data_IF_926697922677
#
_entry.id   IF_926697922677
#
_cell.length_a   1.000
_cell.length_b   1.000
_cell.length_c   1.000
_cell.angle_alpha   90.00
_cell.angle_beta   90.00
_cell.angle_gamma   90.00
#
_symmetry.space_group_name_H-M   'P 1'
#
loop_
_entity.id
_entity.type
_entity.pdbx_description
1 polymer ?
#
# COMPACT_ATOMS: atom_id res chain seq x y z
N UNK A 1 14.22 13.96 11.79
CA UNK A 1 14.41 14.04 10.43
C UNK A 1 12.67 15.22 10.03
N UNK A 2 12.80 16.28 9.52
CA UNK A 2 11.57 16.63 9.40
C UNK A 2 11.59 16.33 7.64
N UNK A 3 10.10 16.04 7.33
CA UNK A 3 10.04 16.38 5.66
C UNK A 3 8.44 17.06 5.59
N UNK A 4 8.58 18.07 4.63
CA UNK A 4 7.47 19.29 4.30
C UNK A 4 7.49 18.46 3.14
N UNK A 5 5.75 18.30 3.02
CA UNK A 5 5.14 18.55 1.45
C UNK A 5 4.40 19.29 1.42
N UNK A 6 4.47 20.12 -0.06
CA UNK A 6 3.11 20.94 -0.19
C UNK A 6 2.51 20.72 -1.52
N UNK A 7 0.75 20.79 -1.80
CA UNK A 7 -0.11 20.40 -2.86
C UNK A 7 -1.16 20.19 -1.77
N UNK A 8 -2.13 20.03 -2.78
CA UNK A 8 -3.50 19.45 -2.57
C UNK A 8 -3.61 18.57 -1.58
N UNK A 9 -3.65 18.58 -0.31
CA UNK A 9 -3.89 17.38 0.99
C UNK A 9 -5.45 17.22 0.85
N UNK A 10 -5.68 15.96 0.61
CA UNK A 10 -7.11 15.27 1.11
C UNK A 10 -6.46 14.73 1.79
N UNK A 11 -7.69 14.83 2.89
CA UNK A 11 -7.13 13.62 4.12
C UNK A 11 -9.12 12.97 4.75
N UNK A 12 -9.22 11.86 5.35
CA UNK A 12 -10.53 11.49 5.55
C UNK A 12 -10.35 10.91 7.10
N UNK A 13 -10.53 11.95 7.50
CA UNK A 13 -10.20 11.89 9.18
C UNK A 13 -11.69 10.88 10.15
N UNK A 14 -12.36 11.32 9.36
CA UNK A 14 -13.41 10.16 9.81
C UNK A 14 -14.20 9.68 8.60
N UNK A 15 -15.02 8.16 8.78
CA UNK A 15 -16.14 8.07 7.38
C UNK A 15 -16.86 8.40 7.21
N UNK A 16 -16.85 8.86 6.07
CA UNK A 16 -17.63 10.00 4.82
C UNK A 16 -17.59 11.23 5.64
N UNK A 17 -16.45 11.73 6.09
CA UNK A 17 -15.69 13.19 5.86
C UNK A 17 -14.39 13.23 5.25
N UNK A 18 -14.62 14.08 4.24
CA UNK A 18 -13.07 14.76 3.17
C UNK A 18 -12.97 16.09 3.98
N UNK A 19 -11.63 16.10 4.51
CA UNK A 19 -10.95 17.30 4.59
C UNK A 19 -9.92 17.53 3.52
N UNK A 20 -9.76 18.74 2.59
CA UNK A 20 -9.23 19.59 1.49
C UNK A 20 -8.34 20.65 1.94
N UNK A 21 -7.02 20.54 1.59
CA UNK A 21 -6.51 21.95 2.04
C UNK A 21 -5.74 22.01 0.41
N UNK A 22 -5.88 23.37 -0.27
CA UNK A 22 -5.35 23.74 -1.50
C UNK A 22 -4.36 24.24 -0.90
N UNK A 23 -3.39 23.49 -2.26
CA UNK A 23 -1.55 24.22 -1.67
C UNK A 23 -1.17 24.03 -0.29
N UNK A 24 -1.57 23.43 0.23
CA UNK A 24 -1.35 23.71 2.01
C UNK A 24 0.01 22.55 2.17
N UNK A 25 0.46 22.37 2.87
CA UNK A 25 1.80 21.82 4.10
C UNK A 25 1.19 20.71 4.61
N UNK A 26 1.79 19.34 4.72
CA UNK A 26 1.84 18.68 5.35
C UNK A 26 2.85 18.06 5.81
N UNK A 27 3.52 18.14 7.63
CA UNK A 27 4.59 18.08 8.06
C UNK A 27 4.55 16.44 8.42
N UNK A 28 5.59 16.00 8.51
CA UNK A 28 5.80 15.13 9.62
C UNK A 28 7.26 15.12 10.10
N UNK A 29 7.16 14.40 11.16
CA UNK A 29 8.63 14.33 11.73
C UNK A 29 8.96 13.05 12.02
N UNK A 30 10.03 12.20 11.64
CA UNK A 30 10.34 11.31 12.54
C UNK A 30 9.60 10.41 11.68
N UNK A 31 9.02 10.47 10.54
CA UNK A 31 8.18 9.70 9.91
C UNK A 31 6.57 9.17 10.56
N UNK A 32 6.38 10.26 11.08
CA UNK A 32 4.87 10.14 11.89
C UNK A 32 4.78 12.17 11.52
N UNK A 33 3.30 12.08 10.87
CA UNK A 33 2.66 13.09 10.28
C UNK A 33 2.09 13.94 11.44
N UNK A 34 2.49 15.13 11.63
CA UNK A 34 2.44 16.12 13.12
C UNK A 34 1.09 16.99 12.38
N UNK A 35 0.70 17.35 11.17
CA UNK A 35 -0.47 17.81 10.80
C UNK A 35 -0.36 18.43 9.08
N UNK A 36 -1.29 18.28 8.83
CA UNK A 36 -1.54 19.44 7.71
C UNK A 36 -1.71 21.04 8.04
N UNK A 37 -1.57 21.92 7.42
CA UNK A 37 -1.84 23.45 7.40
C UNK A 37 -1.53 23.93 6.10
N UNK A 38 -2.70 25.27 6.14
CA UNK A 38 -2.64 26.06 4.88
C UNK A 38 -1.69 26.72 4.59
N UNK A 39 -0.48 27.27 5.46
CA UNK A 39 0.25 28.02 5.35
C UNK A 39 1.72 27.49 5.99
N UNK A 40 2.76 27.32 5.44
CA UNK A 40 3.85 26.96 6.22
C UNK A 40 4.03 27.63 8.08
N UNK A 41 4.08 26.78 8.89
CA UNK A 41 4.42 26.81 10.19
C UNK A 41 5.69 28.20 10.80
N UNK A 42 5.73 28.65 11.25
CA UNK A 42 6.82 29.80 11.63
C UNK A 42 8.65 29.07 12.03
N UNK A 43 8.04 27.81 12.72
CA UNK A 43 8.88 27.27 12.97
C UNK A 43 9.52 26.15 12.48
N UNK A 44 8.93 25.94 11.17
CA UNK A 44 9.53 25.10 9.67
C UNK A 44 10.34 26.29 8.95
N UNK A 45 9.93 27.61 8.96
CA UNK A 45 10.46 28.51 7.91
C UNK A 45 11.91 27.98 7.40
N UNK A 46 12.45 28.03 6.33
CA UNK A 46 13.92 27.64 5.59
C UNK A 46 14.37 26.27 5.66
N UNK A 47 13.31 24.96 6.40
CA UNK A 47 13.67 23.71 5.54
C UNK A 47 13.18 23.46 4.59
N UNK A 48 13.51 22.86 3.80
CA UNK A 48 13.35 22.07 2.53
C UNK A 48 12.03 22.14 2.32
N UNK A 49 11.14 21.69 1.26
CA UNK A 49 9.72 21.58 0.80
C UNK A 49 9.90 20.97 -0.19
N UNK A 50 9.64 19.75 -0.38
CA UNK A 50 8.77 19.00 -1.59
C UNK A 50 7.83 19.50 -2.45
N UNK A 51 7.61 20.65 -3.60
CA UNK A 51 6.68 21.23 -3.77
C UNK A 51 5.99 20.49 -4.96
N UNK A 52 4.81 19.62 -4.71
CA UNK A 52 4.12 18.70 -5.84
C UNK A 52 3.08 19.67 -6.61
N UNK A 53 3.29 21.31 -6.08
CA UNK A 53 2.49 22.26 -7.09
C UNK A 53 0.79 21.53 -7.57
N UNK A 54 -0.07 21.36 -7.80
CA UNK A 54 -1.54 21.40 -8.09
C UNK A 54 -1.93 19.44 -8.36
N UNK A 55 -0.37 18.82 -7.90
CA UNK A 55 -0.94 17.59 -7.32
C UNK A 55 -1.24 17.15 -6.05
N UNK A 56 -2.31 16.16 -6.60
CA UNK A 56 -2.60 15.90 -4.77
C UNK A 56 -2.20 14.89 -4.23
N UNK A 57 -2.02 15.26 -2.87
CA UNK A 57 -1.24 14.49 -1.51
C UNK A 57 -2.76 13.80 -0.96
N UNK A 58 -2.54 12.48 -0.85
CA UNK A 58 -3.65 11.92 -0.35
C UNK A 58 -3.13 10.70 0.30
N UNK A 59 -3.79 9.68 1.63
CA UNK A 59 -3.54 8.99 2.44
C UNK A 59 -3.32 7.91 1.13
N UNK A 60 -2.64 6.80 2.01
CA UNK A 60 -2.04 5.58 1.26
C UNK A 60 -3.45 4.54 0.74
N UNK A 61 -3.41 3.93 0.12
CA UNK A 61 -4.86 2.96 0.02
C UNK A 61 -4.64 1.30 0.82
N UNK A 62 -5.63 1.19 1.44
CA UNK A 62 -5.88 0.08 2.17
C UNK A 62 -6.67 -1.45 1.37
N UNK A 63 -5.96 -2.40 0.96
CA UNK A 63 -6.40 -3.46 0.53
C UNK A 63 -6.92 -4.17 1.46
N UNK A 64 -8.11 -4.22 1.91
CA UNK A 64 -8.60 -5.22 2.79
C UNK A 64 -9.14 -6.95 2.26
N UNK A 65 -9.11 -6.98 0.97
CA UNK A 65 -8.82 -8.41 0.64
C UNK A 65 -7.96 -8.81 -0.30
N UNK A 66 -6.83 -9.48 -0.05
CA UNK A 66 -5.97 -9.95 -1.09
C UNK A 66 -5.23 -11.15 -0.70
N UNK A 67 -5.23 -12.30 -2.27
CA UNK A 67 -4.98 -13.85 -1.65
C UNK A 67 -3.59 -13.40 -1.84
N UNK A 68 -2.46 -13.11 -1.35
CA UNK A 68 -1.13 -12.97 -1.57
C UNK A 68 -0.60 -14.14 -2.36
N UNK A 69 -0.92 -15.35 -2.01
CA UNK A 69 -0.24 -17.03 -2.47
C UNK A 69 -0.67 -16.62 -4.23
N UNK A 70 -1.64 -16.42 -4.32
CA UNK A 70 -1.97 -16.42 -5.91
C UNK A 70 -1.57 -15.40 -6.44
N UNK A 71 -0.61 -14.29 -6.08
CA UNK A 71 0.32 -13.25 -7.03
C UNK A 71 0.56 -13.62 -8.16
N UNK A 72 2.19 -14.96 -8.50
CA UNK A 72 2.55 -15.83 -9.30
C UNK A 72 1.60 -16.28 -10.60
N UNK A 73 0.15 -16.16 -10.44
CA UNK A 73 -0.97 -16.47 -11.34
C UNK A 73 -1.49 -15.35 -11.84
N UNK A 74 -1.63 -14.21 -11.12
CA UNK A 74 -2.65 -13.16 -11.52
C UNK A 74 -2.88 -13.38 -13.06
N UNK A 75 -4.30 -13.45 -13.25
CA UNK A 75 -4.59 -13.17 -14.78
C UNK A 75 -4.46 -14.75 -15.21
N UNK A 76 -4.46 -15.25 -14.95
CA UNK A 76 -4.14 -16.82 -15.43
C UNK A 76 -5.65 -17.49 -15.32
N UNK A 77 -6.25 -18.40 -16.30
CA UNK A 77 -7.52 -19.05 -16.28
C UNK A 77 -8.55 -18.62 -16.07
N UNK A 78 -8.46 -17.39 -16.55
CA UNK A 78 -9.86 -16.47 -16.03
C UNK A 78 -11.01 -16.76 -17.25
N UNK A 79 -10.54 -17.57 -17.60
CA UNK A 79 -12.02 -18.50 -18.81
C UNK A 79 -12.63 -19.44 -18.38
N UNK A 80 -12.02 -19.91 -16.68
CA UNK A 80 -12.46 -21.46 -16.35
C UNK A 80 -13.31 -21.05 -15.32
N UNK A 81 -14.12 -22.08 -15.26
CA UNK A 81 -15.03 -22.27 -14.02
C UNK A 81 -14.54 -22.21 -12.60
N UNK A 82 -14.78 -22.03 -11.68
CA UNK A 82 -14.05 -21.35 -10.10
C UNK A 82 -13.52 -22.81 -10.30
N UNK A 83 -14.16 -23.45 -9.54
CA UNK A 83 -13.69 -24.84 -9.28
C UNK A 83 -12.51 -25.69 -10.46
N UNK A 84 -12.51 -25.35 -11.62
CA UNK A 84 -11.75 -26.02 -12.48
C UNK A 84 -10.33 -25.04 -12.33
N UNK A 85 -10.69 -23.40 -12.29
CA UNK A 85 -9.39 -22.64 -11.91
C UNK A 85 -8.51 -22.45 -10.47
N UNK A 86 -9.13 -23.10 -9.41
CA UNK A 86 -8.69 -23.70 -8.14
C UNK A 86 -8.05 -24.72 -8.41
N UNK A 87 -8.20 -26.06 -8.89
CA UNK A 87 -7.76 -27.42 -9.29
C UNK A 87 -6.94 -27.18 -10.22
N UNK A 88 -6.53 -26.58 -11.36
CA UNK A 88 -5.57 -26.04 -12.02
C UNK A 88 -4.64 -25.03 -11.70
N UNK A 89 -4.62 -24.03 -11.04
CA UNK A 89 -3.96 -23.06 -11.04
C UNK A 89 -3.86 -22.60 -9.06
N UNK A 90 -4.78 -22.20 -8.53
CA UNK A 90 -4.36 -21.65 -7.76
C UNK A 90 -3.66 -22.61 -6.55
N UNK A 91 -4.55 -24.05 -6.39
CA UNK A 91 -4.00 -24.98 -5.37
C UNK A 91 -2.49 -24.97 -5.97
N UNK A 92 -1.81 -26.05 -7.00
CA UNK A 92 -0.61 -25.72 -7.62
C UNK A 92 0.26 -25.03 -6.97
N UNK A 93 -0.10 -23.48 -7.23
CA UNK A 93 0.43 -22.54 -6.92
C UNK A 93 0.83 -22.21 -5.36
N UNK A 94 -0.55 -22.21 -4.76
CA UNK A 94 0.10 -21.99 -3.26
C UNK A 94 0.91 -23.15 -2.39
N UNK A 95 0.75 -24.22 -3.17
CA UNK A 95 1.64 -25.18 -2.83
C UNK A 95 2.86 -25.38 -2.75
N UNK A 96 3.69 -24.35 -3.72
CA UNK A 96 4.44 -24.14 -3.83
C UNK A 96 5.27 -23.37 -2.35
N UNK A 97 4.37 -23.15 -2.30
CA UNK A 97 4.59 -22.19 -0.77
C UNK A 97 5.19 -23.12 0.45
N UNK A 98 5.51 -24.41 0.28
CA UNK A 98 6.32 -24.77 1.21
C UNK A 98 7.28 -24.69 1.01
N UNK A 99 7.41 -23.94 0.37
CA UNK A 99 9.40 -23.47 0.17
C UNK A 99 9.64 -22.04 0.47
N UNK A 100 9.45 -21.97 1.46
CA UNK A 100 10.43 -20.48 2.39
C UNK A 100 11.20 -19.69 1.76
N UNK A 101 11.75 -20.07 1.07
CA UNK A 101 12.60 -18.74 -0.07
C UNK A 101 11.69 -18.57 -1.03
N UNK A 102 10.93 -19.45 -1.87
CA UNK A 102 10.22 -18.95 -2.96
C UNK A 102 9.22 -18.46 -2.33
N UNK A 103 8.55 -18.51 -1.41
CA UNK A 103 7.71 -17.35 -0.34
C UNK A 103 8.23 -16.57 0.07
N UNK A 104 9.56 -16.23 0.21
CA UNK A 104 9.96 -15.21 0.52
C UNK A 104 10.41 -14.16 -0.58
N UNK A 105 10.69 -14.52 -1.62
CA UNK A 105 10.72 -13.94 -3.09
C UNK A 105 9.80 -13.43 -3.46
N UNK A 106 8.41 -14.37 -3.79
CA UNK A 106 7.09 -13.71 -4.05
C UNK A 106 6.42 -12.50 -3.34
N UNK A 107 6.71 -12.62 -1.67
CA UNK A 107 6.20 -11.76 -0.79
C UNK A 107 6.60 -10.34 -1.01
N UNK A 108 8.00 -10.24 -1.06
CA UNK A 108 8.66 -9.52 -1.26
C UNK A 108 8.22 -8.31 -2.57
N UNK A 109 8.13 -9.43 -3.62
CA UNK A 109 8.06 -8.84 -4.83
C UNK A 109 6.39 -8.20 -4.82
N UNK A 110 5.52 -8.53 -4.38
CA UNK A 110 4.51 -8.05 -4.05
C UNK A 110 3.72 -7.36 -3.09
N UNK A 111 5.10 -7.20 -2.21
CA UNK A 111 4.95 -5.93 -1.05
C UNK A 111 5.13 -4.52 -2.04
N UNK A 112 6.63 -4.69 -3.12
CA UNK A 112 6.76 -3.89 -3.71
C UNK A 112 5.79 -3.39 -4.93
N UNK A 113 5.34 -4.22 -5.32
CA UNK A 113 4.24 -3.74 -6.18
C UNK A 113 3.20 -3.25 -5.60
N UNK A 114 2.55 -3.67 -4.92
CA UNK A 114 1.71 -2.80 -3.72
C UNK A 114 1.74 -1.21 -3.21
N UNK A 115 2.91 -1.19 -2.67
CA UNK A 115 3.77 0.32 -2.12
C UNK A 115 3.90 1.00 -3.85
N UNK A 116 4.22 0.27 -4.78
CA UNK A 116 4.76 1.45 -5.89
C UNK A 116 3.28 1.75 -6.50
N UNK A 117 2.12 0.86 -5.89
CA UNK A 117 0.99 1.19 -6.64
C UNK A 117 0.02 2.76 -5.67
N UNK A 118 0.71 2.55 -4.12
CA UNK A 118 0.18 3.63 -3.18
C UNK A 118 -0.62 2.55 -2.43
N UNK A 119 -0.41 1.28 -1.98
CA UNK A 119 -0.98 0.28 -1.16
C UNK A 119 -0.07 0.01 -0.06
N UNK A 120 -0.18 0.82 1.28
CA UNK A 120 0.56 0.41 2.12
C UNK A 120 -0.03 -0.75 3.43
N UNK A 121 -1.24 -0.89 2.73
CA UNK A 121 -1.86 -1.79 4.15
C UNK A 121 -2.49 -2.51 3.61
N UNK A 122 -3.07 -3.55 3.81
CA UNK A 122 -3.58 -5.36 3.30
C UNK A 122 -4.09 -5.82 4.49
N UNK A 123 -5.15 -6.71 4.20
CA UNK A 123 -5.59 -7.66 4.88
C UNK A 123 -5.58 -8.86 4.10
N UNK A 124 -4.51 -9.75 3.37
CA UNK A 124 -3.92 -10.66 3.09
C UNK A 124 -4.42 -12.03 3.52
N UNK A 125 -4.94 -12.63 3.03
CA UNK A 125 -4.82 -14.16 2.60
C UNK A 125 -3.69 -14.77 2.50
N UNK A 126 -3.17 -15.44 2.85
CA UNK A 126 -1.41 -16.19 3.10
C UNK A 126 -1.69 -17.54 2.22
N UNK A 127 -0.67 -18.68 2.37
CA UNK A 127 -0.65 -20.25 1.98
C UNK A 127 -0.96 -20.88 3.20
N UNK A 128 -1.50 -21.84 2.77
CA UNK A 128 -1.97 -23.03 4.07
C UNK A 128 -0.61 -23.50 4.79
N UNK A 129 0.42 -22.37 4.28
CA UNK A 129 1.86 -22.87 5.22
C UNK A 129 2.17 -22.05 6.25
N UNK A 130 2.45 -22.37 7.51
CA UNK A 130 2.26 -21.83 8.90
C UNK A 130 3.98 -20.78 8.74
N UNK A 131 5.12 -21.66 7.80
CA UNK A 131 6.05 -21.07 7.85
C UNK A 131 6.22 -19.48 6.62
N UNK A 132 5.39 -19.98 5.85
CA UNK A 132 5.59 -18.69 4.98
C UNK A 132 4.46 -17.89 5.46
N UNK A 133 3.48 -17.88 5.86
CA UNK A 133 2.80 -16.73 6.43
C UNK A 133 3.50 -15.65 7.75
N UNK A 134 4.91 -16.76 8.18
CA UNK A 134 5.29 -15.87 9.25
C UNK A 134 6.32 -14.99 8.70
N UNK A 135 6.13 -14.99 7.52
CA UNK A 135 7.70 -14.24 6.76
C UNK A 135 7.50 -12.82 6.55
#
# INVERSE_FOLDING_TARGET
>A
MTTILKGNIVSAPACGRLDVTEHGYLIAENGVITGVYPVQPEQYTGAPVEDYGDCLIVQSFADLHLHGAQYPMLGMGMDRPLLDWLNAYAFPTEARFADTDYARTVYRQLAHELAARGTTRVCMFSSLHTDATLI
#
